data_IF_609920738726
#
_entry.id   IF_609920738726
#
_cell.length_a   1.000
_cell.length_b   1.000
_cell.length_c   1.000
_cell.angle_alpha   90.00
_cell.angle_beta   90.00
_cell.angle_gamma   90.00
#
_symmetry.space_group_name_H-M   'P 1'
#
loop_
_entity.id
_entity.type
_entity.pdbx_description
1 polymer ?
#
# COMPACT_ATOMS: atom_id res chain seq x y z
N UNK A 1 -42.95 31.73 11.22
CA UNK A 1 -43.31 30.34 10.55
C UNK A 1 -42.04 30.15 10.22
N UNK A 2 -41.44 29.41 11.73
CA UNK A 2 -40.04 28.70 11.30
C UNK A 2 -39.85 27.41 11.11
N UNK A 3 -39.11 27.49 9.51
CA UNK A 3 -38.93 26.19 9.25
C UNK A 3 -37.59 25.73 8.83
N UNK A 4 -36.60 25.38 9.68
CA UNK A 4 -35.50 24.69 9.57
C UNK A 4 -34.60 25.04 8.60
N UNK A 5 -33.73 26.22 8.41
CA UNK A 5 -32.50 26.83 7.89
C UNK A 5 -31.19 25.93 8.28
N UNK A 6 -31.50 24.78 8.80
CA UNK A 6 -30.36 23.73 8.28
C UNK A 6 -30.47 22.32 7.89
N UNK A 7 -30.17 22.52 7.13
CA UNK A 7 -30.36 21.53 6.20
C UNK A 7 -28.99 21.58 5.26
N UNK A 8 -28.07 20.39 4.87
CA UNK A 8 -27.00 20.11 3.90
C UNK A 8 -27.52 19.36 2.15
N UNK A 9 -27.72 20.44 1.72
CA UNK A 9 -27.63 20.07 0.12
C UNK A 9 -26.60 19.95 -0.64
N UNK A 10 -26.61 19.05 -1.52
CA UNK A 10 -25.96 18.45 -2.18
C UNK A 10 -26.20 18.64 -3.68
N UNK A 11 -25.50 19.98 -4.57
CA UNK A 11 -26.36 19.85 -5.72
C UNK A 11 -25.07 20.04 -6.92
N UNK A 12 -24.97 19.90 -8.41
CA UNK A 12 -24.66 19.71 -9.60
C UNK A 12 -23.67 21.13 -9.72
N UNK A 13 -23.23 21.73 -9.58
CA UNK A 13 -22.91 23.40 -10.49
C UNK A 13 -22.76 23.23 -11.91
N UNK A 14 -23.14 22.66 -12.73
CA UNK A 14 -23.25 22.58 -14.08
C UNK A 14 -25.14 22.41 -14.68
N UNK A 15 -25.97 21.51 -14.00
CA UNK A 15 -26.79 21.21 -13.94
C UNK A 15 -28.08 21.92 -12.87
N UNK A 16 -27.42 22.21 -12.00
CA UNK A 16 -28.59 22.38 -10.31
C UNK A 16 -29.11 21.60 -9.94
N UNK A 17 -29.07 20.08 -10.46
CA UNK A 17 -29.93 19.27 -9.58
C UNK A 17 -29.04 18.81 -8.39
N UNK A 18 -30.08 18.72 -7.81
CA UNK A 18 -30.44 18.30 -6.05
C UNK A 18 -30.18 17.11 -5.63
N UNK A 19 -29.28 16.75 -4.86
CA UNK A 19 -29.61 15.16 -4.47
C UNK A 19 -30.24 15.44 -2.89
N UNK A 20 -31.65 14.44 -3.04
CA UNK A 20 -32.52 14.77 -1.98
C UNK A 20 -32.01 13.37 -1.25
N UNK A 21 -31.21 12.34 -1.58
CA UNK A 21 -31.55 10.80 -1.06
C UNK A 21 -30.13 10.89 0.02
N UNK A 22 -29.27 12.16 0.62
CA UNK A 22 -28.65 12.07 1.85
C UNK A 22 -29.07 11.85 3.40
N UNK A 23 -29.19 11.08 3.79
CA UNK A 23 -29.92 10.70 4.94
C UNK A 23 -29.08 11.72 6.05
N UNK A 24 -29.21 12.30 6.89
CA UNK A 24 -28.20 13.59 8.17
C UNK A 24 -28.05 12.18 9.13
N UNK A 25 -27.80 11.08 9.27
CA UNK A 25 -27.16 10.18 9.91
C UNK A 25 -26.28 9.43 9.85
N UNK A 26 -25.51 9.64 9.02
CA UNK A 26 -23.73 10.03 8.98
C UNK A 26 -23.27 10.39 7.42
N UNK A 27 -23.76 11.79 7.37
CA UNK A 27 -22.88 12.73 6.68
C UNK A 27 -21.86 13.23 6.85
N UNK A 28 -20.21 12.62 6.45
CA UNK A 28 -18.96 13.28 6.83
C UNK A 28 -18.74 14.20 5.49
N UNK A 29 -18.77 15.06 5.48
CA UNK A 29 -18.71 15.99 4.33
C UNK A 29 -17.07 16.49 4.02
N UNK A 30 -16.10 16.64 5.24
CA UNK A 30 -14.83 16.51 4.84
C UNK A 30 -13.72 15.67 6.25
N UNK A 31 -13.08 14.81 6.05
CA UNK A 31 -12.41 13.88 6.89
C UNK A 31 -10.48 14.58 6.65
N UNK A 32 -10.28 15.13 7.40
CA UNK A 32 -8.95 15.48 7.30
C UNK A 32 -7.75 14.39 8.23
N UNK A 33 -6.91 13.40 7.40
CA UNK A 33 -6.38 12.45 8.26
C UNK A 33 -5.09 13.40 8.48
N UNK A 34 -4.61 14.18 9.46
CA UNK A 34 -3.25 15.02 9.59
C UNK A 34 -1.94 13.52 10.05
N UNK A 35 -2.48 12.46 10.62
CA UNK A 35 -1.26 11.77 10.51
C UNK A 35 -2.38 10.10 10.01
N UNK A 36 -1.35 10.16 8.32
CA UNK A 36 -1.65 8.77 7.55
C UNK A 36 -0.95 7.96 8.90
N UNK A 37 -1.95 6.96 9.62
CA UNK A 37 -1.46 5.81 10.11
C UNK A 37 -1.68 4.45 9.19
N UNK A 38 -2.32 4.71 8.08
CA UNK A 38 -2.47 4.37 6.88
C UNK A 38 -1.55 3.86 6.20
N UNK A 39 -0.83 2.86 6.01
CA UNK A 39 0.09 2.17 4.72
C UNK A 39 1.07 3.25 3.93
N UNK A 40 1.81 3.86 4.24
CA UNK A 40 2.41 4.69 4.10
C UNK A 40 3.84 3.72 2.97
N UNK A 41 3.54 2.73 2.66
CA UNK A 41 4.40 1.77 2.14
C UNK A 41 3.75 1.66 0.72
N UNK A 42 2.30 1.60 0.58
CA UNK A 42 1.79 1.25 -0.41
C UNK A 42 2.26 1.34 -1.90
N UNK A 43 2.97 2.80 -1.84
CA UNK A 43 3.43 3.60 -2.94
C UNK A 43 5.04 3.46 -2.98
N UNK A 44 5.52 2.12 -2.00
CA UNK A 44 6.75 2.32 -1.89
C UNK A 44 7.78 0.96 -3.00
N UNK A 45 6.45 0.39 -3.07
CA UNK A 45 6.74 -1.02 -4.13
C UNK A 45 6.14 -0.75 -5.40
N UNK A 46 6.37 -1.05 -6.38
CA UNK A 46 5.97 -1.26 -7.94
C UNK A 46 6.34 -2.31 -8.25
N UNK A 47 5.94 -2.31 -9.96
CA UNK A 47 6.46 -3.86 -10.80
C UNK A 47 7.77 -3.60 -11.42
N UNK A 48 8.28 -2.41 -11.16
CA UNK A 48 9.17 -1.64 -11.56
C UNK A 48 10.47 -1.34 -10.52
N UNK A 49 10.75 -1.94 -9.38
CA UNK A 49 11.19 -1.59 -8.31
C UNK A 49 12.14 -2.68 -8.25
N UNK A 50 11.91 -4.13 -8.88
CA UNK A 50 12.65 -4.61 -8.86
C UNK A 50 13.93 -4.63 -10.01
N UNK A 51 13.86 -3.94 -11.35
CA UNK A 51 14.67 -3.65 -12.13
C UNK A 51 15.38 -2.35 -11.95
N UNK A 52 15.62 -1.96 -10.50
CA UNK A 52 16.30 -0.80 -9.91
C UNK A 52 17.51 -1.33 -9.83
N UNK A 53 18.85 -1.24 -10.05
CA UNK A 53 20.01 -1.77 -9.63
C UNK A 53 20.53 -0.82 -8.44
N UNK A 54 20.01 0.25 -8.22
CA UNK A 54 20.46 0.98 -7.14
C UNK A 54 20.00 0.55 -5.59
N UNK A 55 18.84 -0.48 -6.04
CA UNK A 55 18.25 -0.62 -4.83
C UNK A 55 19.39 -1.94 -3.69
N UNK A 56 19.62 -1.81 -2.91
CA UNK A 56 20.11 -3.00 -1.77
C UNK A 56 19.71 -4.45 -2.32
N UNK A 57 20.26 -4.94 -2.62
CA UNK A 57 19.83 -6.69 -2.81
C UNK A 57 20.66 -7.48 -1.75
N UNK A 58 20.20 -8.59 -1.47
CA UNK A 58 20.86 -9.51 -0.11
C UNK A 58 19.90 -10.83 -1.01
N UNK A 59 20.84 -11.90 -0.86
CA UNK A 59 20.54 -13.48 -1.29
C UNK A 59 20.94 -14.39 0.38
N UNK A 60 21.15 -14.16 1.38
CA UNK A 60 21.09 -15.13 2.67
C UNK A 60 18.96 -15.07 3.26
N UNK A 61 18.65 -14.12 2.61
CA UNK A 61 16.78 -14.07 2.90
C UNK A 61 16.25 -15.21 2.47
N UNK A 62 15.61 -16.47 2.90
CA UNK A 62 14.87 -17.35 2.29
C UNK A 62 13.15 -16.16 2.10
N UNK A 63 12.91 -16.73 0.73
CA UNK A 63 11.39 -16.08 0.48
C UNK A 63 10.26 -16.58 1.16
N UNK A 64 9.35 -15.46 1.69
CA UNK A 64 8.62 -16.58 2.66
C UNK A 64 7.24 -17.61 1.44
N UNK A 65 7.15 -16.74 0.32
CA UNK A 65 6.41 -17.87 -0.20
C UNK A 65 7.03 -19.10 -0.13
N UNK A 66 6.36 -20.28 0.04
CA UNK A 66 6.80 -21.31 -0.20
C UNK A 66 7.22 -22.34 -1.87
N UNK A 67 6.17 -21.74 -2.53
CA UNK A 67 6.63 -22.22 -4.11
C UNK A 67 7.71 -21.36 -4.85
N UNK A 68 8.11 -20.40 -4.06
CA UNK A 68 9.58 -19.61 -4.86
C UNK A 68 10.39 -20.40 -5.32
N UNK A 69 10.72 -19.93 -6.90
CA UNK A 69 11.64 -20.90 -7.05
C UNK A 69 12.85 -21.06 -6.59
N UNK A 70 13.55 -20.00 -5.92
CA UNK A 70 14.50 -19.76 -4.81
C UNK A 70 14.54 -20.54 -3.76
N UNK A 71 13.77 -21.45 -3.15
CA UNK A 71 13.39 -22.12 -2.21
C UNK A 71 13.61 -23.34 -2.40
N UNK A 72 13.16 -23.69 -3.78
CA UNK A 72 13.20 -25.30 -4.41
C UNK A 72 14.30 -25.31 -5.14
N UNK A 73 14.68 -26.49 -4.88
CA UNK A 73 15.76 -27.33 -5.68
C UNK A 73 15.27 -28.44 -6.93
N UNK A 74 15.42 -27.55 -8.18
CA UNK A 74 14.49 -28.40 -9.18
C UNK A 74 15.40 -29.04 -9.82
N UNK A 75 15.98 -30.60 -10.42
CA UNK A 75 16.71 -31.10 -11.02
C UNK A 75 18.11 -30.10 -11.23
N UNK A 76 19.01 -30.30 -10.26
CA UNK A 76 19.97 -29.56 -9.75
C UNK A 76 20.52 -28.23 -10.28
N UNK A 77 19.52 -27.13 -10.42
CA UNK A 77 19.38 -25.56 -11.09
C UNK A 77 18.69 -25.56 -9.50
N UNK A 78 19.73 -24.80 -8.84
CA UNK A 78 19.10 -24.14 -7.67
C UNK A 78 19.14 -22.30 -8.49
N UNK A 79 17.85 -21.78 -8.49
CA UNK A 79 18.07 -20.28 -8.65
C UNK A 79 18.53 -19.56 -7.46
N UNK A 80 19.34 -18.70 -7.65
CA UNK A 80 19.87 -17.51 -6.63
C UNK A 80 18.76 -16.97 -5.81
N UNK A 81 18.78 -17.01 -4.57
CA UNK A 81 18.21 -16.03 -3.94
C UNK A 81 18.19 -14.46 -4.01
N UNK A 82 17.41 -13.68 -4.52
CA UNK A 82 17.60 -12.08 -4.93
C UNK A 82 16.52 -11.25 -4.04
N UNK A 83 17.01 -10.69 -3.12
CA UNK A 83 15.93 -10.40 -2.06
C UNK A 83 16.11 -8.70 -1.86
N UNK A 84 15.48 -7.88 -2.58
CA UNK A 84 15.57 -5.87 -2.24
C UNK A 84 14.93 -5.91 -1.34
N UNK A 85 15.64 -4.78 0.03
CA UNK A 85 15.46 -4.42 1.15
C UNK A 85 15.02 -3.28 0.90
N UNK A 86 14.40 -2.57 1.69
CA UNK A 86 13.48 -0.78 1.40
C UNK A 86 13.12 -0.14 2.59
N UNK A 87 14.25 0.26 3.18
CA UNK A 87 13.77 1.02 4.62
C UNK A 87 12.86 2.47 4.37
N UNK A 88 11.43 2.25 4.86
CA UNK A 88 10.78 3.09 4.98
C UNK A 88 9.93 4.64 5.72
N UNK A 89 10.62 3.47 7.00
CA UNK A 89 10.49 4.09 8.08
C UNK A 89 11.79 4.48 8.60
N UNK A 90 12.77 5.76 8.33
CA UNK A 90 13.61 5.96 9.44
C UNK A 90 13.61 6.04 10.87
N UNK A 91 13.23 6.59 11.44
CA UNK A 91 12.66 6.52 12.70
C UNK A 91 12.23 5.24 13.46
N UNK A 92 11.52 4.35 13.46
CA UNK A 92 10.84 3.12 13.76
C UNK A 92 11.90 2.06 12.83
N UNK A 93 12.75 2.52 12.14
CA UNK A 93 13.79 1.22 11.71
C UNK A 93 12.75 0.15 10.84
N UNK A 94 11.54 0.72 10.25
CA UNK A 94 11.19 -0.02 9.58
C UNK A 94 11.39 -0.29 7.76
N UNK A 95 11.57 -2.15 7.26
CA UNK A 95 12.28 -2.68 6.47
C UNK A 95 10.57 -3.27 5.52
N UNK A 96 10.80 -2.73 4.27
CA UNK A 96 10.02 -3.97 3.12
C UNK A 96 10.94 -4.84 2.47
N UNK A 97 10.71 -6.06 2.07
CA UNK A 97 11.39 -6.85 1.52
C UNK A 97 10.67 -6.88 -0.43
N UNK A 98 11.58 -7.38 -0.71
CA UNK A 98 10.41 -7.57 -2.27
C UNK A 98 11.98 -8.40 -2.86
N UNK A 99 11.07 -10.08 -3.15
CA UNK A 99 11.15 -10.85 -3.83
C UNK A 99 11.83 -10.42 -5.11
N UNK A 100 12.88 -10.64 -5.67
CA UNK A 100 12.95 -10.64 -7.17
C UNK A 100 12.77 -11.40 -8.06
N UNK A 101 12.57 -13.13 -7.67
CA UNK A 101 12.17 -14.01 -8.20
C UNK A 101 10.67 -14.04 -8.64
N UNK A 102 9.76 -13.87 -7.33
CA UNK A 102 8.27 -14.32 -7.57
C UNK A 102 7.70 -13.05 -6.94
N UNK A 103 8.30 -12.05 -6.98
CA UNK A 103 7.31 -10.16 -6.53
C UNK A 103 7.04 -10.77 -5.09
N UNK A 104 7.11 -11.50 -4.26
CA UNK A 104 6.70 -11.46 -3.31
C UNK A 104 7.14 -10.44 -2.23
N UNK A 105 6.50 -9.45 -1.31
CA UNK A 105 6.65 -8.83 -0.69
C UNK A 105 6.00 -8.92 0.49
N UNK A 106 6.82 -8.68 1.83
CA UNK A 106 6.43 -8.78 3.19
C UNK A 106 7.65 -7.73 4.32
N UNK A 107 7.27 -7.51 5.20
CA UNK A 107 7.81 -6.59 6.43
C UNK A 107 8.59 -7.15 7.03
N UNK A 108 9.52 -6.02 8.20
CA UNK A 108 9.92 -7.11 9.90
C UNK A 108 8.86 -6.60 10.57
N UNK A 109 7.89 -7.17 11.25
CA UNK A 109 7.13 -7.34 12.16
C UNK A 109 7.95 -7.10 13.41
N UNK A 110 8.66 -6.45 13.52
CA UNK A 110 9.25 -5.13 14.61
C UNK A 110 9.03 -3.88 15.32
#
# INVERSE_FOLDING_TARGET
>A
MDNDANSLIYYCRNCGHENTTLTAENVCVSDTQVKRSEDQYVHIVNEYTKYDPTLPRINTIDCPNSKCPSNVDTDGKKVEREVIYIRYDDTNMKYMYVCAICNTNWKNDK
#
